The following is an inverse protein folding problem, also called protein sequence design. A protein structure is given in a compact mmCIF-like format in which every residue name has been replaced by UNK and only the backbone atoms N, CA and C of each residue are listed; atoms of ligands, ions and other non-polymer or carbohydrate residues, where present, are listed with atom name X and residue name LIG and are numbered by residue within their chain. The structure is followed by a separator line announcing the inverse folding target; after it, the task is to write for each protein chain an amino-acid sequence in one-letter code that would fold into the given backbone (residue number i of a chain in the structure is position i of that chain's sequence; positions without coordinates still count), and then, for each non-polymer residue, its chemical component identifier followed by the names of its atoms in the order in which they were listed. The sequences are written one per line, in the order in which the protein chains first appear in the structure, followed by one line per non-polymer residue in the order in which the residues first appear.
data_IF_518308438893
#
_entry.id   IF_518308438893
#
_cell.length_a   1.000
_cell.length_b   1.000
_cell.length_c   1.000
_cell.angle_alpha   90.00
_cell.angle_beta   90.00
_cell.angle_gamma   90.00
#
_symmetry.space_group_name_H-M   'P 1'
#
loop_
_entity.id
_entity.type
_entity.pdbx_description
1 polymer ?
#
# COMPACT_ATOMS: atom_id res chain seq x y z
N UNK A 1 3.72 24.39 1.93
CA UNK A 1 3.13 23.27 0.73
C UNK A 1 1.63 24.32 1.07
N UNK A 2 1.35 24.29 0.10
CA UNK A 2 -0.07 25.26 -0.04
C UNK A 2 -1.52 24.01 -0.76
N UNK A 3 -2.77 24.50 0.25
CA UNK A 3 -3.73 23.49 0.24
C UNK A 3 -4.14 23.32 -1.58
N UNK A 4 -3.97 23.99 -2.50
CA UNK A 4 -3.82 23.52 -3.74
C UNK A 4 -2.82 22.48 -4.35
N UNK A 5 -1.73 22.76 -3.89
CA UNK A 5 -0.51 21.63 -3.67
C UNK A 5 -1.09 20.20 -3.04
N UNK A 6 -1.27 20.30 -1.65
CA UNK A 6 -1.71 19.20 -0.79
C UNK A 6 -2.84 18.38 -1.89
N UNK A 7 -4.67 19.52 -1.94
CA UNK A 7 -4.98 18.69 -2.93
C UNK A 7 -4.77 17.47 -4.00
N UNK A 8 -4.01 18.64 -5.27
CA UNK A 8 -3.33 17.60 -6.51
C UNK A 8 -2.85 16.02 -5.95
N UNK A 9 -2.29 16.44 -4.86
CA UNK A 9 -0.87 15.04 -4.51
C UNK A 9 -1.88 14.36 -3.59
N UNK A 10 -2.82 14.91 -2.98
CA UNK A 10 -4.15 14.10 -2.93
C UNK A 10 -4.68 12.58 -3.58
N UNK A 11 -5.11 13.47 -4.48
CA UNK A 11 -5.88 12.76 -5.85
C UNK A 11 -4.88 12.28 -6.32
N UNK A 12 -3.90 12.37 -6.30
CA UNK A 12 -2.73 11.63 -7.38
C UNK A 12 -2.37 10.33 -6.15
N UNK A 13 -2.39 10.70 -4.91
CA UNK A 13 -2.22 9.27 -4.05
C UNK A 13 -3.46 8.43 -4.07
N UNK A 14 -4.69 8.63 -4.04
CA UNK A 14 -5.47 8.17 -4.16
C UNK A 14 -6.11 7.31 -5.44
N UNK A 15 -5.19 7.76 -6.77
CA UNK A 15 -5.26 6.77 -7.89
C UNK A 15 -3.73 5.44 -7.93
N UNK A 16 -3.00 6.19 -6.88
CA UNK A 16 -2.45 5.51 -6.73
C UNK A 16 -2.29 4.12 -5.91
N UNK A 17 -3.00 4.40 -4.87
CA UNK A 17 -3.35 3.78 -4.17
C UNK A 17 -4.32 2.24 -4.98
N UNK A 18 -5.74 2.98 -5.07
CA UNK A 18 -6.60 2.42 -5.96
C UNK A 18 -6.16 1.00 -7.19
N UNK A 19 -4.65 1.87 -7.88
CA UNK A 19 -4.15 0.72 -8.87
C UNK A 19 -3.83 -0.12 -7.89
N UNK A 20 -2.72 0.06 -6.97
CA UNK A 20 -2.14 -0.81 -5.81
C UNK A 20 -2.89 -2.00 -5.50
N UNK A 21 -4.35 -1.84 -4.85
CA UNK A 21 -5.44 -2.61 -4.64
C UNK A 21 -5.66 -3.30 -5.69
N UNK A 22 -5.87 -2.74 -6.93
CA UNK A 22 -6.46 -4.17 -8.46
C UNK A 22 -5.29 -4.98 -8.46
N UNK A 23 -3.88 -4.23 -8.38
CA UNK A 23 -2.94 -5.05 -8.31
C UNK A 23 -2.55 -6.39 -7.05
N UNK A 24 -2.88 -6.14 -6.36
CA UNK A 24 -3.13 -6.79 -5.04
C UNK A 24 -4.02 -8.11 -5.14
N UNK A 25 -4.98 -7.73 -5.82
CA UNK A 25 -6.61 -8.25 -5.95
C UNK A 25 -5.98 -9.79 -7.13
N UNK A 26 -5.14 -9.03 -7.83
CA UNK A 26 -4.69 -10.45 -9.25
C UNK A 26 -3.56 -10.82 -8.43
N UNK A 27 -2.98 -10.88 -7.16
CA UNK A 27 -1.67 -11.27 -6.47
C UNK A 27 -2.47 -13.14 -6.68
N UNK A 28 -1.59 -13.99 -6.56
CA UNK A 28 -2.28 -15.52 -6.09
C UNK A 28 -2.61 -15.86 -4.58
N UNK A 29 -3.41 -16.38 -4.33
CA UNK A 29 -3.78 -17.30 -2.88
C UNK A 29 -2.17 -17.60 -2.61
N UNK A 30 -2.46 -17.98 -1.02
CA UNK A 30 -1.08 -18.68 -0.20
C UNK A 30 -1.34 -20.20 -0.87
N UNK A 31 -3.03 -20.44 -1.07
CA UNK A 31 -2.78 -21.83 -1.88
C UNK A 31 -2.58 -21.73 -3.23
N UNK A 32 -2.99 -20.73 -4.20
CA UNK A 32 -2.30 -20.65 -5.09
C UNK A 32 -0.74 -20.59 -5.90
N UNK A 33 -0.04 -20.16 -4.83
CA UNK A 33 1.63 -20.60 -5.28
C UNK A 33 1.86 -21.96 -5.18
N UNK A 34 1.12 -22.78 -4.33
CA UNK A 34 1.36 -24.50 -3.89
C UNK A 34 2.35 -25.06 -5.50
N UNK A 35 1.51 -24.49 -6.51
CA UNK A 35 2.02 -25.35 -7.84
C UNK A 35 2.65 -24.81 -8.45
N UNK A 36 3.76 -23.47 -8.24
CA UNK A 36 4.24 -22.86 -8.99
C UNK A 36 6.18 -23.43 -8.78
N UNK A 37 6.67 -23.41 -10.14
CA UNK A 37 8.03 -23.23 -10.42
C UNK A 37 8.93 -22.53 -9.25
N UNK A 38 10.16 -22.95 -8.94
CA UNK A 38 11.17 -21.90 -8.42
C UNK A 38 11.08 -19.93 -9.28
N UNK A 39 11.07 -20.31 -10.55
CA UNK A 39 11.11 -19.09 -11.85
C UNK A 39 9.89 -18.49 -11.21
N UNK A 40 8.59 -18.95 -11.15
CA UNK A 40 7.14 -18.39 -10.63
C UNK A 40 7.19 -17.97 -9.48
N UNK A 41 7.90 -18.31 -8.03
CA UNK A 41 7.95 -18.27 -6.75
C UNK A 41 8.60 -16.88 -6.94
N UNK A 42 10.04 -16.77 -7.41
CA UNK A 42 10.67 -15.45 -7.59
C UNK A 42 9.71 -14.37 -8.09
N UNK A 43 9.27 -14.59 -9.10
CA UNK A 43 8.32 -13.95 -9.60
C UNK A 43 7.66 -13.14 -8.38
N UNK A 44 6.72 -14.09 -7.90
CA UNK A 44 5.38 -13.74 -7.17
C UNK A 44 6.21 -13.23 -6.11
N UNK A 45 7.43 -13.01 -5.43
CA UNK A 45 7.93 -12.20 -4.48
C UNK A 45 8.09 -11.38 -4.69
N UNK A 46 9.01 -10.84 -6.22
CA UNK A 46 8.99 -9.76 -6.57
C UNK A 46 8.38 -9.04 -6.61
N UNK A 47 7.36 -9.20 -7.33
CA UNK A 47 5.96 -8.31 -7.89
C UNK A 47 4.94 -8.03 -6.56
N UNK A 48 4.66 -9.03 -5.88
CA UNK A 48 4.02 -8.64 -4.17
C UNK A 48 5.08 -7.66 -3.29
N UNK A 49 6.02 -8.24 -3.56
CA UNK A 49 7.00 -6.73 -2.59
C UNK A 49 6.88 -5.63 -3.45
N UNK A 50 7.00 -5.43 -4.62
CA UNK A 50 6.87 -3.86 -5.55
C UNK A 50 5.65 -3.20 -5.19
N UNK A 51 4.73 -3.88 -5.35
CA UNK A 51 3.45 -3.87 -5.05
C UNK A 51 3.09 -3.49 -3.40
N UNK A 52 3.89 -4.13 -2.66
CA UNK A 52 3.86 -3.47 -0.83
C UNK A 52 4.33 -2.23 -0.76
N UNK A 53 5.73 -2.30 -1.52
CA UNK A 53 6.46 -0.96 -1.06
C UNK A 53 5.57 0.37 -1.95
N UNK A 54 5.13 0.36 -2.39
CA UNK A 54 4.07 1.00 -3.40
C UNK A 54 3.01 1.32 -2.73
N UNK A 55 2.44 0.50 -2.32
CA UNK A 55 1.57 0.83 -1.28
C UNK A 55 1.56 1.54 -0.38
N UNK A 56 2.82 1.02 1.01
CA UNK A 56 3.22 1.55 1.91
C UNK A 56 3.43 3.01 2.04
N UNK A 57 4.50 3.34 1.04
CA UNK A 57 5.25 4.29 0.72
C UNK A 57 3.93 5.40 0.01
N UNK A 58 2.85 5.05 -0.62
CA UNK A 58 1.48 6.07 -0.87
C UNK A 58 0.87 6.14 0.10
N UNK A 59 0.17 5.10 1.12
CA UNK A 59 -0.42 5.22 1.87
C UNK A 59 0.73 6.58 3.26
N UNK A 60 1.38 6.40 3.59
CA UNK A 60 2.08 7.29 4.56
C UNK A 60 1.98 8.31 3.46
N UNK A 61 2.65 8.55 2.37
CA UNK A 61 2.07 10.11 1.83
C UNK A 61 1.08 10.58 1.90
N UNK A 62 0.18 10.15 1.72
CA UNK A 62 -1.64 10.53 2.09
C UNK A 62 -2.05 11.06 3.15
N UNK A 63 -1.29 9.91 4.35
CA UNK A 63 -1.51 10.18 5.81
C UNK A 63 -1.14 11.89 6.09
N UNK A 64 0.61 11.42 5.52
CA UNK A 64 1.14 13.02 5.87
C UNK A 64 0.66 14.34 5.32
N UNK A 65 -0.01 13.75 4.04
CA UNK A 65 -0.54 14.94 3.49
C UNK A 65 -2.22 15.23 4.11
N UNK A 66 -2.61 14.20 4.93
CA UNK A 66 -4.18 14.50 5.22
C UNK A 66 -3.44 15.40 7.07
N UNK A 67 -2.57 15.18 7.35
CA UNK A 67 -2.20 15.81 8.96
C UNK A 67 -1.58 17.49 8.28
N UNK A 68 -1.07 17.66 6.94
CA UNK A 68 -0.60 18.64 6.39
C UNK A 68 -2.04 19.70 6.48
N UNK A 69 -3.22 19.06 5.95
CA UNK A 69 -4.47 19.52 5.56
C UNK A 69 -4.88 20.28 6.92
N UNK A 70 -5.26 18.90 7.48
CA UNK A 70 -5.78 19.49 8.86
C UNK A 70 -5.16 20.89 9.67
N UNK A 71 -3.49 20.30 9.48
CA UNK A 71 -2.82 21.69 10.40
C UNK A 71 -3.26 22.86 9.59
N UNK A 72 -3.80 23.39 8.51
CA UNK A 72 -4.42 23.80 7.57
C UNK A 72 -5.79 24.61 7.95
N UNK A 73 -6.29 23.59 8.67
CA UNK A 73 -8.12 23.64 8.88
C UNK A 73 -8.24 24.39 10.11
N UNK A 74 -7.19 24.34 11.07
CA UNK A 74 -7.56 24.53 12.48
C UNK A 74 -8.13 26.28 12.55
N UNK A 75 -7.79 26.78 11.92
CA UNK A 75 -7.96 28.22 12.23
C UNK A 75 -8.69 28.73 10.97
N UNK A 76 -8.81 28.17 9.72
CA UNK A 76 -9.07 29.02 8.56
C UNK A 76 -10.68 28.05 7.83
N UNK A 77 -11.99 28.12 8.14
CA UNK A 77 -12.73 28.36 7.76
C UNK A 77 -13.07 28.34 6.06
N UNK A 78 -12.11 28.80 5.04
CA UNK A 78 -12.12 28.49 3.91
C UNK A 78 -11.42 27.33 3.58
N UNK A 79 -10.83 26.92 3.95
CA UNK A 79 -9.90 25.63 4.24
C UNK A 79 -10.46 24.51 4.63
N UNK A 80 -11.24 24.68 5.53
CA UNK A 80 -12.39 23.49 5.94
C UNK A 80 -13.67 22.94 5.00
N UNK A 81 -14.22 24.52 4.23
CA UNK A 81 -14.96 24.72 3.19
C UNK A 81 -14.02 23.65 1.79
N UNK A 82 -13.05 24.11 1.53
CA UNK A 82 -12.81 23.37 0.40
C UNK A 82 -12.23 22.07 0.67
N UNK A 83 -12.21 21.74 2.18
CA UNK A 83 -11.78 20.23 1.63
C UNK A 83 -13.08 19.59 2.13
N UNK A 84 -14.20 19.87 2.45
CA UNK A 84 -15.34 19.36 2.08
C UNK A 84 -15.93 19.35 0.23
N UNK A 85 -15.95 20.23 -0.11
CA UNK A 85 -15.95 20.20 -1.46
C UNK A 85 -15.27 19.26 -2.32
N UNK A 86 -13.71 19.28 -1.48
CA UNK A 86 -12.84 18.40 -2.76
C UNK A 86 -13.05 16.59 -2.30
N UNK A 87 -13.37 16.20 -1.21
CA UNK A 87 -13.93 15.45 -0.25
C UNK A 87 -15.20 14.73 -1.42
N UNK A 88 -16.80 16.15 -1.42
CA UNK A 88 -17.34 15.26 -1.95
C UNK A 88 -17.53 15.07 -3.32
N UNK A 89 -16.43 15.74 -4.24
CA UNK A 89 -16.23 15.65 -5.75
C UNK A 89 -15.57 14.54 -6.13
N UNK A 90 -14.32 14.09 -4.73
CA UNK A 90 -13.47 13.16 -5.39
C UNK A 90 -13.63 12.03 -4.73
N UNK A 91 -14.61 11.61 -3.81
CA UNK A 91 -14.70 10.60 -2.85
C UNK A 91 -13.67 10.78 -1.72
N UNK A 92 -13.74 10.45 -0.65
CA UNK A 92 -13.54 10.43 1.01
C UNK A 92 -12.06 9.61 0.76
N UNK A 93 -11.06 9.99 0.50
CA UNK A 93 -9.68 9.26 0.46
C UNK A 93 -9.51 8.51 2.16
N UNK A 94 -9.95 8.97 3.01
CA UNK A 94 -9.91 8.20 4.09
C UNK A 94 -10.73 6.86 4.16
N UNK A 95 -11.23 6.69 2.98
CA UNK A 95 -12.10 5.15 3.12
C UNK A 95 -10.59 4.24 2.48
N UNK A 96 -10.29 4.62 1.80
CA UNK A 96 -9.14 4.11 1.56
C UNK A 96 -8.01 3.44 2.81
N UNK A 97 -7.82 3.91 3.65
CA UNK A 97 -7.19 3.52 5.11
C UNK A 97 -7.10 1.85 5.02
N UNK A 98 -8.61 1.55 5.28
CA UNK A 98 -9.04 0.00 5.74
C UNK A 98 -8.33 -0.69 4.40
N UNK A 99 -9.27 -0.93 3.77
CA UNK A 99 -8.32 -1.29 2.46
C UNK A 99 -6.90 -1.77 1.55
N UNK A 100 -6.52 -0.20 2.06
CA UNK A 100 -4.97 -0.55 2.27
C UNK A 100 -4.19 -1.10 3.02
N UNK A 101 -4.39 -1.49 4.21
CA UNK A 101 -3.85 -1.74 5.22
C UNK A 101 -4.16 -3.38 5.37
N UNK A 102 -5.11 -3.94 5.11
CA UNK A 102 -5.47 -5.16 4.52
C UNK A 102 -4.86 -5.76 3.01
N UNK A 103 -4.40 -4.73 2.47
CA UNK A 103 -3.66 -5.58 1.21
C UNK A 103 -2.03 -5.24 1.81
N UNK A 104 -1.55 -4.53 2.38
CA UNK A 104 -0.30 -4.47 2.99
C UNK A 104 0.03 -5.55 4.17
N UNK A 105 -1.03 -6.25 4.90
CA UNK A 105 -1.04 -7.49 5.96
C UNK A 105 -1.68 -8.46 4.74
N UNK A 106 -2.18 -8.56 3.55
CA UNK A 106 -1.90 -9.64 2.82
C UNK A 106 -0.98 -10.22 1.97
N UNK A 107 0.06 -9.01 1.42
CA UNK A 107 0.65 -9.02 0.64
C UNK A 107 2.22 -9.48 1.45
N UNK A 108 2.52 -9.05 2.78
CA UNK A 108 3.18 -9.47 3.81
C UNK A 108 2.90 -11.28 3.64
N UNK A 109 1.92 -11.40 4.21
CA UNK A 109 1.33 -12.97 4.47
C UNK A 109 2.08 -13.81 3.06
N UNK A 110 1.47 -13.45 1.74
CA UNK A 110 1.67 -13.79 0.50
C UNK A 110 3.19 -14.09 0.96
N UNK A 111 4.10 -12.92 1.00
CA UNK A 111 5.46 -13.22 0.98
C UNK A 111 6.31 -14.13 1.50
N UNK A 112 5.59 -14.08 2.90
CA UNK A 112 6.49 -15.11 3.70
C UNK A 112 6.02 -16.47 3.54
N UNK A 113 4.69 -16.85 2.94
CA UNK A 113 4.16 -17.91 2.41
C UNK A 113 5.03 -18.29 1.26
N UNK A 114 5.64 -17.83 0.30
CA UNK A 114 6.05 -17.51 -0.83
C UNK A 114 7.60 -17.96 -0.76
N UNK A 115 8.35 -17.48 0.41
CA UNK A 115 9.78 -17.54 0.70
C UNK A 115 10.03 -18.82 1.60
N UNK A 116 8.99 -19.09 2.43
CA UNK A 116 8.95 -20.37 3.22
C UNK A 116 8.75 -21.54 2.11
N UNK A 117 7.93 -21.41 0.92
CA UNK A 117 7.51 -22.21 -0.10
C UNK A 117 9.26 -22.83 -0.59
N UNK A 118 9.63 -21.61 -1.14
CA UNK A 118 11.35 -21.34 -1.58
C UNK A 118 12.06 -22.24 -0.79
N UNK A 119 12.36 -21.89 0.17
CA UNK A 119 13.46 -22.53 1.22
C UNK A 119 13.21 -24.06 1.19
N UNK A 120 12.06 -24.27 1.46
CA UNK A 120 11.73 -25.68 1.63
C UNK A 120 11.95 -26.45 0.60
N UNK A 121 11.51 -25.93 -0.68
CA UNK A 121 11.59 -26.46 -2.08
C UNK A 121 12.81 -26.93 -2.67
N UNK A 122 13.66 -25.82 -2.63
CA UNK A 122 15.32 -25.26 -2.85
C UNK A 122 15.95 -24.52 -1.67
N UNK A 123 16.61 -25.16 -0.91
CA UNK A 123 17.05 -24.36 0.26
C UNK A 123 18.71 -24.03 -0.04
N UNK A 124 19.05 -24.25 -1.19
CA UNK A 124 20.04 -23.67 -2.02
C UNK A 124 19.31 -22.21 -2.79
N UNK A 125 18.10 -22.09 -2.89
CA UNK A 125 17.76 -21.00 -3.47
C UNK A 125 18.47 -19.44 -3.27
N UNK A 126 19.53 -18.53 -4.04
CA UNK A 126 20.12 -17.09 -3.57
C UNK A 126 18.31 -16.39 -3.77
N UNK A 127 18.09 -16.16 -2.26
CA UNK A 127 16.72 -15.35 -1.68
C UNK A 127 17.40 -13.49 -1.78
N UNK A 128 17.30 -13.29 -2.46
CA UNK A 128 16.93 -11.57 -1.80
C UNK A 128 15.84 -11.64 -0.83
N UNK A 129 17.05 -11.93 0.21
CA UNK A 129 16.12 -11.77 1.49
C UNK A 129 16.00 -10.07 2.37
N UNK A 130 14.83 -9.60 1.66
CA UNK A 130 14.56 -8.10 2.13
C UNK A 130 12.76 -8.09 2.68
N UNK A 131 13.72 -8.44 3.75
CA UNK A 131 12.66 -8.34 5.19
C UNK A 131 13.40 -6.75 5.76
N UNK A 132 12.88 -5.73 5.38
CA UNK A 132 12.52 -4.46 6.02
C UNK A 132 11.58 -4.74 6.74
N UNK A 133 11.98 -5.05 8.66
CA UNK A 133 10.97 -4.44 9.46
C UNK A 133 10.66 -3.08 9.52
N UNK A 134 9.56 -2.47 8.75
CA UNK A 134 9.10 -1.34 9.51
C UNK A 134 7.09 -1.68 8.93
N UNK A 135 6.93 -2.97 10.03
CA UNK A 135 5.40 -2.58 10.21
C UNK A 135 5.40 -2.71 11.86
N UNK A 136 4.95 -0.92 11.48
CA UNK A 136 4.40 -1.04 13.21
C UNK A 136 3.53 -2.03 14.26
N UNK A 137 4.26 -2.15 15.13
CA UNK A 137 3.16 -2.80 15.87
C UNK A 137 1.74 -2.08 15.87
N UNK A 138 0.76 -2.76 15.37
CA UNK A 138 -0.70 -2.89 15.49
C UNK A 138 -1.04 -4.21 16.41
N UNK A 139 -0.53 -3.75 17.91
CA UNK A 139 -1.31 -4.57 19.49
C UNK A 139 -2.06 -3.63 19.76
#
# INVERSE_FOLDING_TARGET
MSSRQIRNKIGQAMSKIRRCLEVDRLQPTEQGIQNLDLIQLKRVLKDNWDNHDRLVKTMNTLMQLDISWAALIMDNPIERRQKREFIERNGNYAALWEPCSQAIRRSKRLYEATMRLILQRHPEADLPIRLVFEIFDYT
#
